data_IF_768803235380
#
_entry.id   IF_768803235380
#
_cell.length_a   1.000
_cell.length_b   1.000
_cell.length_c   1.000
_cell.angle_alpha   90.00
_cell.angle_beta   90.00
_cell.angle_gamma   90.00
#
_symmetry.space_group_name_H-M   'P 1'
#
loop_
_entity.id
_entity.type
_entity.pdbx_description
1 polymer ?
#
# COMPACT_ATOMS: atom_id res chain seq x y z
N UNK A 1 13.71 -8.77 6.58
CA UNK A 1 12.66 -7.75 5.47
C UNK A 1 13.02 -6.31 6.20
N UNK A 2 14.13 -5.87 6.35
CA UNK A 2 14.36 -4.22 6.63
C UNK A 2 13.11 -4.01 6.79
N UNK A 3 13.00 -2.82 7.80
CA UNK A 3 12.20 -1.89 7.97
C UNK A 3 12.06 -0.35 7.01
N UNK A 4 13.66 -0.29 6.64
CA UNK A 4 13.71 0.83 5.22
C UNK A 4 13.41 0.05 4.26
N UNK A 5 13.39 -1.20 3.72
CA UNK A 5 13.21 -2.18 2.45
C UNK A 5 11.43 -1.66 2.15
N UNK A 6 10.85 -2.22 3.74
CA UNK A 6 9.58 -1.99 3.38
C UNK A 6 8.93 -0.84 3.23
N UNK A 7 9.47 0.48 4.24
CA UNK A 7 9.31 2.17 3.54
C UNK A 7 9.64 2.06 2.27
N UNK A 8 10.85 1.85 1.56
CA UNK A 8 11.24 2.33 0.17
C UNK A 8 9.99 1.74 -0.49
N UNK A 9 9.58 0.02 -0.08
CA UNK A 9 8.35 -0.13 -1.18
C UNK A 9 7.44 0.40 -0.82
N UNK A 10 7.07 1.06 0.09
CA UNK A 10 5.47 1.76 0.19
C UNK A 10 5.66 3.19 -0.21
N UNK A 11 6.66 3.59 -0.10
CA UNK A 11 6.90 5.07 -0.63
C UNK A 11 7.02 4.97 -2.58
N UNK A 12 7.72 4.05 -2.96
CA UNK A 12 7.62 3.47 -4.13
C UNK A 12 6.48 3.30 -4.97
N UNK A 13 5.68 2.66 -3.98
CA UNK A 13 4.73 1.89 -4.91
C UNK A 13 3.44 3.20 -4.82
N UNK A 14 3.46 3.91 -3.97
CA UNK A 14 2.17 5.19 -3.49
C UNK A 14 2.76 6.13 -4.81
N UNK A 15 4.21 6.60 -5.12
CA UNK A 15 4.77 7.30 -6.18
C UNK A 15 3.91 6.54 -7.81
N UNK A 16 4.27 5.52 -7.66
CA UNK A 16 3.84 4.41 -8.76
C UNK A 16 2.38 4.37 -8.97
N UNK A 17 1.50 5.12 -7.85
CA UNK A 17 -0.13 5.15 -7.60
C UNK A 17 -0.45 6.17 -8.19
N UNK A 18 0.48 7.00 -7.54
CA UNK A 18 0.50 8.82 -7.92
C UNK A 18 0.47 8.89 -9.45
N UNK A 19 1.32 8.36 -10.33
CA UNK A 19 1.61 8.39 -11.61
C UNK A 19 0.92 7.92 -12.34
N UNK A 20 0.47 6.72 -11.87
CA UNK A 20 -0.55 5.85 -12.68
C UNK A 20 -2.09 6.37 -12.58
N UNK A 21 -2.79 7.20 -11.69
CA UNK A 21 -3.86 7.53 -11.11
C UNK A 21 -3.73 8.95 -11.63
N UNK A 22 -2.64 9.96 -11.77
CA UNK A 22 -2.99 10.99 -12.29
C UNK A 22 -3.00 11.16 -13.82
N UNK A 23 -2.92 12.46 -14.30
CA UNK A 23 -2.40 13.00 -15.49
C UNK A 23 -0.76 12.99 -15.48
N UNK A 24 -0.06 12.13 -16.60
CA UNK A 24 -0.64 11.05 -18.10
C UNK A 24 -0.76 9.58 -17.84
N UNK A 25 -0.84 9.46 -16.46
CA UNK A 25 -0.54 7.71 -16.77
C UNK A 25 -1.83 7.03 -16.81
N UNK A 26 -2.91 8.10 -16.84
CA UNK A 26 -4.37 8.08 -17.11
C UNK A 26 -4.66 7.43 -18.26
N UNK A 27 -4.22 8.26 -19.00
CA UNK A 27 -4.41 9.04 -20.39
C UNK A 27 -4.43 7.62 -21.51
N UNK A 28 -3.75 6.70 -21.85
CA UNK A 28 -3.50 5.54 -22.51
C UNK A 28 -4.40 4.46 -21.73
N UNK A 29 -5.22 4.32 -21.03
CA UNK A 29 -5.82 3.51 -20.24
C UNK A 29 -7.20 4.31 -19.97
N UNK A 30 -7.61 5.10 -20.84
CA UNK A 30 -8.87 6.06 -20.36
C UNK A 30 -9.72 5.43 -21.61
N UNK A 31 -9.51 4.11 -21.65
CA UNK A 31 -10.01 3.25 -22.69
C UNK A 31 -11.51 2.98 -22.50
N UNK A 32 -12.35 3.14 -22.92
CA UNK A 32 -13.93 2.88 -22.74
C UNK A 32 -14.03 1.40 -22.67
N UNK A 33 -12.95 0.32 -23.23
CA UNK A 33 -13.00 -0.83 -23.98
C UNK A 33 -11.75 -1.36 -23.49
N UNK A 34 -11.53 -2.36 -22.82
CA UNK A 34 -12.97 -3.64 -22.54
C UNK A 34 -13.83 -3.04 -21.09
N UNK A 35 -14.70 -3.46 -20.67
CA UNK A 35 -15.42 -3.88 -19.82
C UNK A 35 -15.12 -4.96 -18.91
N UNK A 36 -14.69 -4.37 -17.79
CA UNK A 36 -13.96 -5.16 -16.83
C UNK A 36 -15.28 -5.63 -15.87
N UNK A 37 -15.79 -6.73 -16.09
CA UNK A 37 -17.71 -7.08 -14.96
C UNK A 37 -18.65 -6.05 -14.97
N UNK A 38 -18.63 -5.67 -16.05
CA UNK A 38 -19.40 -4.45 -16.50
C UNK A 38 -19.14 -3.04 -16.09
N UNK A 39 -17.94 -2.67 -15.65
CA UNK A 39 -17.31 -1.20 -15.50
C UNK A 39 -16.15 -0.95 -16.46
N UNK A 40 -15.83 0.65 -16.37
CA UNK A 40 -15.03 0.89 -17.53
C UNK A 40 -13.58 -0.03 -16.60
N UNK A 41 -12.65 -0.48 -18.25
CA UNK A 41 -11.38 -0.22 -17.52
C UNK A 41 -10.78 0.47 -16.78
N UNK A 42 -11.23 1.78 -16.96
CA UNK A 42 -10.41 2.65 -16.15
C UNK A 42 -10.76 2.89 -14.41
N UNK A 43 -12.19 2.40 -14.31
CA UNK A 43 -12.58 2.38 -13.45
C UNK A 43 -12.13 0.87 -12.13
N UNK A 44 -11.97 -0.25 -12.95
CA UNK A 44 -11.45 -1.19 -12.47
C UNK A 44 -9.91 -0.85 -12.16
N UNK A 45 -9.18 -0.01 -13.34
CA UNK A 45 -7.94 0.35 -12.54
C UNK A 45 -7.80 1.23 -11.75
N UNK A 46 -8.60 2.18 -11.39
CA UNK A 46 -8.40 2.88 -10.08
C UNK A 46 -8.99 1.86 -8.71
N UNK A 47 -9.71 0.96 -9.24
CA UNK A 47 -10.28 -0.35 -8.09
C UNK A 47 -8.74 -1.03 -7.80
N UNK A 48 -8.08 -1.62 -8.35
CA UNK A 48 -6.56 -1.94 -8.33
C UNK A 48 -5.62 -1.50 -7.50
N UNK A 49 -5.36 -0.38 -7.89
CA UNK A 49 -4.54 0.57 -7.26
C UNK A 49 -5.17 0.80 -5.89
N UNK A 50 -6.43 0.86 -5.30
CA UNK A 50 -7.17 1.12 -4.40
C UNK A 50 -7.10 -0.26 -3.41
N UNK A 51 -7.29 -1.18 -4.05
CA UNK A 51 -6.82 -2.60 -3.43
C UNK A 51 -5.16 -2.93 -3.01
N UNK A 52 -4.50 -2.62 -4.07
CA UNK A 52 -2.91 -2.38 -3.60
C UNK A 52 -2.57 -2.17 -3.05
N UNK A 53 -3.14 -0.72 -2.48
CA UNK A 53 -2.72 0.51 -1.14
C UNK A 53 -2.85 -0.20 -0.30
N UNK A 54 -4.08 -0.96 -0.22
CA UNK A 54 -4.59 -2.08 1.15
C UNK A 54 -3.69 -3.02 1.02
N UNK A 55 -2.96 -3.61 0.41
CA UNK A 55 -1.69 -5.00 0.35
C UNK A 55 -0.68 -4.08 1.01
N UNK A 56 -0.51 -2.93 0.27
CA UNK A 56 0.73 -2.38 0.98
C UNK A 56 0.84 -1.97 1.92
N UNK A 57 0.00 -0.90 2.43
CA UNK A 57 0.17 -0.59 3.81
C UNK A 57 -0.34 -1.86 5.09
N UNK A 58 -0.76 -3.27 4.50
CA UNK A 58 -1.01 -4.43 5.32
C UNK A 58 0.38 -5.30 5.73
N UNK A 59 1.43 -5.21 4.00
CA UNK A 59 2.46 -5.91 4.21
C UNK A 59 3.48 -5.43 5.53
N UNK A 60 3.33 -3.83 4.94
CA UNK A 60 4.07 -2.56 6.16
C UNK A 60 3.98 -2.68 6.88
N UNK A 61 2.38 -3.05 7.99
CA UNK A 61 2.41 -3.25 9.26
C UNK A 61 2.24 -4.41 9.85
N UNK A 62 2.23 -5.62 8.80
CA UNK A 62 2.75 -7.24 8.99
C UNK A 62 4.36 -7.13 9.03
N UNK A 63 5.26 -6.10 8.39
CA UNK A 63 6.86 -6.30 8.52
C UNK A 63 7.06 -5.44 9.88
N UNK A 64 6.38 -4.16 10.21
CA UNK A 64 6.46 -3.96 11.25
C UNK A 64 6.04 -3.89 12.53
N UNK A 65 5.06 -4.77 12.50
CA UNK A 65 4.83 -5.96 13.76
C UNK A 65 6.09 -7.04 13.89
N UNK A 66 6.54 -7.60 13.07
CA UNK A 66 7.71 -8.20 13.16
C UNK A 66 8.86 -7.67 13.42
N UNK A 67 8.73 -6.70 13.56
CA UNK A 67 9.96 -5.96 14.05
C UNK A 67 10.09 -4.94 15.10
N UNK A 68 8.96 -5.01 15.83
CA UNK A 68 8.68 -4.36 16.93
C UNK A 68 9.18 -5.40 17.75
N UNK A 69 10.56 -5.64 18.65
CA UNK A 69 11.36 -6.15 19.53
C UNK A 69 9.65 -5.94 20.52
N UNK A 70 10.49 -6.84 21.37
CA UNK A 70 9.15 -7.05 22.85
C UNK A 70 9.72 -6.07 23.47
N UNK A 71 9.51 -4.57 23.18
CA UNK A 71 10.31 -3.53 24.05
C UNK A 71 9.75 -3.81 25.30
N UNK A 72 9.67 -3.88 26.22
CA UNK A 72 9.36 -3.47 27.76
C UNK A 72 7.90 -4.52 28.30
N UNK A 73 7.93 -5.95 28.65
CA UNK A 73 7.14 -6.22 29.71
C UNK A 73 8.54 -6.12 31.25
N UNK A 74 8.83 -5.02 31.42
CA UNK A 74 9.30 -4.64 32.67
C UNK A 74 8.78 -3.24 33.25
N UNK A 75 7.66 -3.30 33.82
CA UNK A 75 7.33 -2.26 34.47
C UNK A 75 5.75 -3.26 35.80
N UNK A 76 6.52 -4.25 35.42
CA UNK A 76 6.00 -5.20 36.82
C UNK A 76 6.71 -5.03 37.80
N UNK A 77 6.58 -4.22 38.79
CA UNK A 77 7.56 -4.16 39.78
C UNK A 77 7.81 -2.59 40.89
N UNK A 78 7.20 -2.63 41.65
CA UNK A 78 7.76 -1.63 43.10
C UNK A 78 8.61 -0.38 43.04
N UNK A 79 8.03 0.26 43.54
CA UNK A 79 8.19 1.50 44.13
C UNK A 79 7.15 2.73 44.41
N UNK A 80 7.01 3.06 45.29
CA UNK A 80 6.99 2.90 47.30
C UNK A 80 5.64 2.66 47.76
#
# INVERSE_FOLDING_TARGET
MSLRTARLLTGTYFTLALVAVTWPGLVPFARIRPLILGLPFSMAWIAAWIAGSVIVLFLLDRVERRHRPDGGRHEAGGSD
#
